data_IF_024293193112
#
_entry.id   IF_024293193112
#
_cell.length_a   1.000
_cell.length_b   1.000
_cell.length_c   1.000
_cell.angle_alpha   90.00
_cell.angle_beta   90.00
_cell.angle_gamma   90.00
#
_symmetry.space_group_name_H-M   'P 1'
#
loop_
_entity.id
_entity.type
_entity.pdbx_description
1 polymer ?
#
# COMPACT_ATOMS: atom_id res chain seq x y z
N UNK A 1 -0.29 -13.71 15.19
CA UNK A 1 0.43 -12.52 15.51
C UNK A 1 2.26 -13.44 15.66
N UNK A 2 3.42 -12.56 14.73
CA UNK A 2 4.50 -13.39 13.96
C UNK A 2 5.39 -12.38 14.81
N UNK A 3 5.78 -12.31 16.23
CA UNK A 3 6.58 -11.70 16.87
C UNK A 3 7.54 -12.30 18.47
N UNK A 4 7.82 -13.52 17.99
CA UNK A 4 8.16 -14.51 19.08
C UNK A 4 8.61 -13.63 20.16
N UNK A 5 9.88 -12.80 20.02
CA UNK A 5 10.21 -11.95 21.14
C UNK A 5 8.96 -10.99 22.37
N UNK A 6 7.92 -11.23 21.45
CA UNK A 6 6.67 -10.58 22.62
C UNK A 6 6.02 -11.38 23.46
N UNK A 7 5.92 -12.23 23.58
CA UNK A 7 5.54 -13.71 24.00
C UNK A 7 5.47 -13.30 25.75
N UNK A 8 6.02 -12.52 26.39
CA UNK A 8 6.38 -12.45 27.73
C UNK A 8 6.13 -10.98 28.39
N UNK A 9 5.18 -10.51 27.18
CA UNK A 9 4.83 -8.59 27.89
C UNK A 9 3.34 -9.51 27.90
N UNK A 10 2.67 -8.60 29.13
CA UNK A 10 1.08 -8.78 29.18
C UNK A 10 0.43 -8.02 28.13
N UNK A 11 -0.56 -8.60 27.44
CA UNK A 11 -1.89 -8.15 26.55
C UNK A 11 -1.51 -6.33 26.21
N UNK A 12 -1.58 -5.83 27.39
CA UNK A 12 -1.39 -4.08 27.19
C UNK A 12 0.17 -3.89 26.46
N UNK A 13 0.76 -4.63 27.33
CA UNK A 13 2.43 -4.31 26.84
C UNK A 13 2.59 -5.00 25.73
N UNK A 14 1.93 -5.89 24.88
CA UNK A 14 2.28 -6.45 23.57
C UNK A 14 1.49 -5.20 22.35
N UNK A 15 0.19 -4.59 23.16
CA UNK A 15 -0.36 -3.98 21.87
C UNK A 15 0.72 -2.38 21.92
N UNK A 16 1.26 -2.22 22.96
CA UNK A 16 1.54 -1.11 23.30
C UNK A 16 2.96 -1.06 22.53
N UNK A 17 4.10 -2.08 22.51
CA UNK A 17 4.66 -2.72 21.42
C UNK A 17 4.63 -2.39 19.76
N UNK A 18 3.36 -2.94 19.42
CA UNK A 18 3.01 -3.25 18.38
C UNK A 18 2.65 -2.08 17.68
N UNK A 19 1.59 -0.94 18.67
CA UNK A 19 1.56 0.32 18.10
C UNK A 19 2.69 1.14 17.93
N UNK A 20 3.51 1.33 18.48
CA UNK A 20 4.75 1.56 18.33
C UNK A 20 5.57 1.62 17.32
N UNK A 21 5.67 0.27 17.29
CA UNK A 21 6.38 -0.26 16.00
C UNK A 21 5.79 0.09 14.48
N UNK A 22 4.28 0.37 14.74
CA UNK A 22 3.35 0.23 13.74
C UNK A 22 3.67 1.61 13.04
N UNK A 23 3.73 2.80 14.12
CA UNK A 23 4.25 4.27 13.98
C UNK A 23 5.38 4.53 13.38
N UNK A 24 6.70 4.12 14.25
CA UNK A 24 7.82 4.04 12.88
C UNK A 24 8.34 3.26 12.03
N UNK A 25 7.19 2.43 11.32
CA UNK A 25 6.97 1.80 10.34
C UNK A 25 6.38 2.96 9.20
N UNK A 26 5.55 3.30 9.85
CA UNK A 26 4.40 4.63 9.22
C UNK A 26 5.59 5.65 8.96
N UNK A 27 6.30 6.27 9.61
CA UNK A 27 7.04 7.34 9.62
C UNK A 27 8.13 7.40 8.53
N UNK A 28 8.81 5.91 9.06
CA UNK A 28 9.77 5.86 8.02
C UNK A 28 9.47 5.63 6.30
N UNK A 29 8.18 5.39 6.58
CA UNK A 29 7.36 5.23 5.07
C UNK A 29 7.21 6.10 3.83
N UNK A 30 6.48 7.42 4.92
CA UNK A 30 6.61 8.76 4.42
C UNK A 30 7.57 9.38 4.05
N UNK A 31 8.49 9.34 4.83
CA UNK A 31 9.62 10.16 4.41
C UNK A 31 10.36 9.62 3.20
N UNK A 32 10.14 8.38 3.10
CA UNK A 32 10.66 7.53 1.84
C UNK A 32 10.12 7.50 0.91
N UNK A 33 8.76 8.17 0.77
CA UNK A 33 7.72 8.93 -0.26
C UNK A 33 7.66 9.70 -0.68
N UNK A 34 7.86 10.86 0.76
CA UNK A 34 8.45 12.51 0.11
C UNK A 34 9.54 12.46 -0.54
N UNK A 35 10.61 11.79 -0.19
CA UNK A 35 12.01 11.83 -0.84
C UNK A 35 11.87 11.45 -2.26
N UNK A 36 10.95 10.61 -2.47
CA UNK A 36 10.78 10.11 -3.91
C UNK A 36 9.61 11.07 -4.77
N UNK A 37 9.28 11.71 -4.43
CA UNK A 37 8.28 12.63 -5.32
C UNK A 37 6.98 11.59 -5.20
N UNK A 38 6.52 10.88 -4.61
CA UNK A 38 5.58 9.96 -4.70
C UNK A 38 4.54 10.78 -4.31
N UNK A 39 5.07 11.45 -2.79
CA UNK A 39 3.75 12.31 -2.15
C UNK A 39 4.02 13.69 -1.98
N UNK A 40 3.34 14.29 -1.43
CA UNK A 40 3.32 15.76 -0.72
C UNK A 40 2.67 16.29 0.66
N UNK A 41 3.77 17.34 0.71
CA UNK A 41 2.81 17.87 2.08
C UNK A 41 1.77 18.73 1.49
N UNK A 42 0.62 18.82 2.65
CA UNK A 42 -0.44 19.69 2.20
C UNK A 42 -0.31 20.68 3.17
N UNK A 43 -1.15 21.33 3.25
CA UNK A 43 -1.66 22.22 4.39
C UNK A 43 -3.33 21.65 4.78
N UNK A 44 -3.12 21.71 6.48
CA UNK A 44 -3.79 20.76 7.48
C UNK A 44 -5.56 22.01 7.08
N UNK A 45 -5.44 23.41 6.84
CA UNK A 45 -6.42 23.93 6.02
C UNK A 45 -7.32 23.75 4.70
N UNK A 46 -6.12 22.87 3.78
CA UNK A 46 -6.88 22.76 2.59
C UNK A 46 -7.20 20.79 2.56
N UNK A 47 -7.38 20.22 3.97
CA UNK A 47 -7.70 18.90 4.46
C UNK A 47 -9.21 18.72 3.69
N UNK A 48 -9.97 18.24 2.91
CA UNK A 48 -11.09 17.88 2.68
C UNK A 48 -11.49 16.76 3.13
N UNK A 49 -10.51 15.42 3.31
CA UNK A 49 -10.91 14.08 3.02
C UNK A 49 -9.30 13.60 3.37
N UNK A 50 -9.48 12.44 4.68
CA UNK A 50 -8.69 11.77 5.35
C UNK A 50 -8.92 10.75 4.80
N UNK A 51 -8.43 9.89 4.15
CA UNK A 51 -8.35 7.98 4.34
C UNK A 51 -7.63 7.89 5.81
N UNK A 52 -8.22 6.66 6.46
CA UNK A 52 -7.50 6.04 7.28
C UNK A 52 -6.28 5.12 6.83
N UNK A 53 -5.05 5.36 7.54
CA UNK A 53 -3.89 4.54 7.06
C UNK A 53 -3.28 4.19 8.14
N UNK A 54 -2.80 3.02 7.69
CA UNK A 54 -1.80 1.99 8.99
C UNK A 54 -0.98 1.42 8.26
N UNK A 55 0.29 0.46 9.12
CA UNK A 55 1.09 -0.11 8.42
C UNK A 55 0.82 -1.87 8.89
N UNK A 56 1.09 -2.50 8.09
CA UNK A 56 1.23 -3.77 8.54
C UNK A 56 2.02 -5.02 8.57
N UNK A 57 2.71 -5.91 9.10
CA UNK A 57 3.57 -6.33 9.37
C UNK A 57 3.74 -7.35 8.19
N UNK A 58 4.71 -7.28 7.29
CA UNK A 58 4.96 -8.49 6.05
C UNK A 58 5.57 -9.83 6.78
N UNK A 59 5.45 -10.87 5.75
CA UNK A 59 6.07 -12.37 6.30
C UNK A 59 7.19 -12.53 6.36
N UNK A 60 8.39 -11.37 6.12
CA UNK A 60 9.70 -11.04 5.98
C UNK A 60 9.75 -10.32 7.39
N UNK A 61 10.58 -10.86 8.21
CA UNK A 61 10.80 -9.75 9.41
C UNK A 61 11.04 -8.10 9.20
N UNK A 62 11.35 -7.38 9.96
CA UNK A 62 11.22 -6.03 9.66
C UNK A 62 10.71 -5.38 9.17
N UNK A 63 10.01 -5.90 8.22
CA UNK A 63 9.86 -5.11 7.10
C UNK A 63 8.00 -4.89 6.70
N UNK A 64 7.62 -3.49 6.50
CA UNK A 64 6.13 -3.47 6.61
C UNK A 64 5.26 -3.23 5.88
N UNK A 65 4.37 -2.78 5.33
CA UNK A 65 3.28 -2.85 4.26
C UNK A 65 2.30 -1.41 4.74
N UNK A 66 2.73 -0.46 4.06
CA UNK A 66 1.27 0.76 3.81
C UNK A 66 0.46 0.75 3.76
N UNK A 67 -1.44 1.07 3.95
CA UNK A 67 -2.27 0.64 3.81
C UNK A 67 -3.20 1.77 3.94
N UNK A 68 -3.49 2.11 2.84
CA UNK A 68 -4.34 3.38 2.64
C UNK A 68 -5.70 2.89 2.74
N UNK A 69 -6.89 2.76 3.37
CA UNK A 69 -7.92 2.37 3.30
C UNK A 69 -9.05 3.57 2.69
N UNK A 70 -9.15 2.98 1.22
CA UNK A 70 -9.51 3.76 0.44
C UNK A 70 -11.19 3.40 -0.21
N UNK A 71 -11.51 2.28 1.04
CA UNK A 71 -12.92 1.45 0.82
C UNK A 71 -14.11 2.02 0.74
N UNK A 72 -14.04 3.48 1.59
CA UNK A 72 -15.32 4.72 1.14
C UNK A 72 -14.63 5.12 0.20
N UNK A 73 -13.87 5.53 -0.42
CA UNK A 73 -13.67 6.50 -1.38
C UNK A 73 -14.21 5.24 -3.07
N UNK A 74 -13.49 4.30 -2.96
CA UNK A 74 -13.83 2.87 -3.84
C UNK A 74 -15.64 3.07 -4.11
N UNK A 75 -15.86 3.24 -3.33
CA UNK A 75 -17.89 2.94 -3.31
C UNK A 75 -18.43 4.42 -4.72
N UNK A 76 -17.54 5.45 -4.70
CA UNK A 76 -17.75 6.80 -5.36
C UNK A 76 -17.26 6.22 -6.72
N UNK A 77 -16.43 5.75 -6.68
CA UNK A 77 -15.62 5.71 -7.93
C UNK A 77 -16.25 4.25 -8.90
N UNK A 78 -16.22 4.72 -10.66
CA UNK A 78 -16.80 4.40 -11.26
C UNK A 78 -15.48 3.87 -12.08
N UNK A 79 -15.15 2.30 -12.18
CA UNK A 79 -14.38 1.01 -12.61
C UNK A 79 -14.91 1.42 -14.00
N UNK A 80 -14.08 2.08 -15.07
CA UNK A 80 -13.71 1.45 -16.77
C UNK A 80 -13.60 0.07 -16.55
N UNK A 81 -14.50 -0.47 -17.54
CA UNK A 81 -14.11 -2.01 -17.96
C UNK A 81 -12.70 -2.12 -18.97
N UNK A 82 -11.93 -2.91 -17.84
CA UNK A 82 -10.57 -3.14 -18.62
C UNK A 82 -10.63 -4.71 -18.13
N UNK A 83 -10.57 -5.14 -19.76
CA UNK A 83 -10.07 -7.02 -20.37
C UNK A 83 -8.50 -7.36 -19.70
N UNK A 84 -8.39 -7.88 -18.39
CA UNK A 84 -7.06 -8.16 -18.70
C UNK A 84 -6.84 -9.81 -19.28
N UNK A 85 -6.15 -9.94 -19.90
CA UNK A 85 -5.88 -11.36 -20.70
C UNK A 85 -5.36 -12.01 -19.49
N UNK A 86 -6.27 -13.04 -19.17
CA UNK A 86 -5.96 -14.49 -18.14
C UNK A 86 -5.06 -15.41 -18.37
N UNK A 87 -4.71 -16.45 -17.32
CA UNK A 87 -4.13 -17.36 -17.63
C UNK A 87 -4.58 -18.71 -18.66
N UNK A 88 -5.66 -18.26 -18.51
CA UNK A 88 -6.87 -19.57 -19.85
C UNK A 88 -6.54 -18.91 -21.14
N UNK A 89 -5.97 -17.74 -21.27
CA UNK A 89 -5.68 -17.05 -22.86
C UNK A 89 -4.33 -17.24 -23.20
N UNK A 90 -3.35 -17.19 -21.60
CA UNK A 90 -2.27 -17.53 -22.13
C UNK A 90 -1.80 -18.65 -22.07
N UNK A 91 -2.47 -19.72 -21.88
CA UNK A 91 -2.33 -21.65 -21.95
C UNK A 91 -3.10 -21.90 -23.30
N UNK A 92 -3.47 -20.76 -24.39
CA UNK A 92 -4.57 -21.24 -25.62
C UNK A 92 -3.09 -21.22 -26.60
N UNK A 93 -2.27 -19.98 -26.05
CA UNK A 93 -1.36 -19.11 -26.73
C UNK A 93 -0.15 -19.81 -27.18
N UNK A 94 0.25 -20.45 -25.68
CA UNK A 94 1.79 -21.37 -25.66
C UNK A 94 1.49 -22.56 -25.93
N UNK A 95 2.95 -22.87 -26.75
CA UNK A 95 2.81 -23.79 -27.44
C UNK A 95 4.38 -24.67 -26.94
N UNK A 96 4.32 -25.80 -27.15
CA UNK A 96 5.38 -26.83 -27.03
C UNK A 96 6.60 -26.42 -27.22
N UNK A 97 7.81 -25.96 -26.26
CA UNK A 97 9.28 -25.60 -26.93
C UNK A 97 9.94 -24.12 -26.49
N UNK A 98 8.36 -23.50 -26.34
CA UNK A 98 8.41 -22.10 -25.54
C UNK A 98 8.71 -21.70 -24.50
N UNK A 99 9.79 -20.72 -24.55
CA UNK A 99 10.05 -20.32 -23.32
C UNK A 99 9.77 -18.72 -22.38
N UNK A 100 9.09 -19.35 -21.27
CA UNK A 100 8.70 -18.06 -20.34
C UNK A 100 9.60 -17.46 -19.86
N UNK A 101 8.94 -16.19 -19.32
CA UNK A 101 9.77 -15.21 -18.53
C UNK A 101 8.79 -14.37 -17.49
N UNK A 102 8.92 -14.21 -16.14
CA UNK A 102 7.80 -13.71 -15.03
C UNK A 102 9.13 -12.45 -14.71
N UNK A 103 8.42 -11.17 -14.73
CA UNK A 103 8.98 -10.50 -14.73
C UNK A 103 7.85 -9.62 -13.65
N UNK A 104 8.51 -9.15 -12.50
CA UNK A 104 7.51 -8.16 -11.33
C UNK A 104 8.41 -7.00 -11.37
N UNK A 105 7.26 -6.12 -11.19
CA UNK A 105 7.33 -4.85 -11.54
C UNK A 105 7.51 -4.09 -10.27
N UNK A 106 8.19 -3.98 -9.43
CA UNK A 106 8.46 -3.22 -8.18
C UNK A 106 7.98 -2.01 -8.37
N UNK A 107 6.57 -1.52 -7.11
CA UNK A 107 6.34 0.72 -7.37
C UNK A 107 5.44 0.68 -8.29
N UNK A 108 5.00 -0.32 -9.42
CA UNK A 108 4.51 -0.28 -10.70
C UNK A 108 3.31 0.97 -10.71
N UNK A 109 2.41 1.46 -9.76
CA UNK A 109 1.78 1.87 -9.59
C UNK A 109 1.98 3.45 -9.44
N UNK A 110 3.24 3.42 -9.00
CA UNK A 110 4.04 5.23 -8.67
C UNK A 110 4.48 5.60 -10.02
N UNK A 111 4.39 5.13 -11.14
CA UNK A 111 4.90 5.28 -12.28
C UNK A 111 4.19 5.60 -13.16
N UNK A 112 2.25 5.63 -12.60
CA UNK A 112 0.86 5.95 -13.48
C UNK A 112 0.44 7.49 -12.29
N UNK A 113 0.93 9.01 -13.20
CA UNK A 113 0.24 9.83 -12.76
C UNK A 113 -1.24 9.88 -12.20
N UNK A 114 -1.35 10.35 -11.43
CA UNK A 114 -3.05 10.85 -10.69
C UNK A 114 -3.47 11.83 -11.43
N UNK A 115 -5.06 11.23 -11.61
CA UNK A 115 -5.55 12.41 -12.06
C UNK A 115 -5.84 13.69 -11.79
N UNK A 116 -5.50 14.70 -11.64
CA UNK A 116 -5.16 16.60 -10.73
C UNK A 116 -6.49 16.71 -10.12
N UNK A 117 -7.51 15.65 -10.19
CA UNK A 117 -9.27 16.06 -9.44
C UNK A 117 -8.92 15.10 -8.34
N UNK A 118 -7.99 14.17 -8.40
CA UNK A 118 -7.99 12.89 -7.19
C UNK A 118 -7.26 13.15 -6.18
N UNK A 119 -5.82 14.05 -5.85
CA UNK A 119 -4.82 14.34 -4.96
C UNK A 119 -6.05 14.40 -3.58
N UNK A 120 -7.03 15.64 -3.79
CA UNK A 120 -7.93 16.29 -2.18
C UNK A 120 -8.66 14.50 -1.75
N UNK A 121 -9.03 13.38 -2.35
CA UNK A 121 -9.48 12.85 -1.91
C UNK A 121 -8.16 11.25 -1.23
N UNK A 122 -6.63 11.49 -1.47
CA UNK A 122 -6.28 10.34 -1.03
C UNK A 122 -5.17 11.35 -0.04
N UNK A 123 -5.44 11.74 0.71
CA UNK A 123 -4.75 12.37 1.54
C UNK A 123 -4.74 11.53 2.61
N UNK A 124 -4.06 11.57 4.10
CA UNK A 124 -3.56 10.78 5.07
C UNK A 124 -3.18 11.75 5.91
N UNK A 125 -3.22 11.54 7.16
CA UNK A 125 -3.22 12.07 8.43
C UNK A 125 -1.97 12.23 8.42
N UNK A 126 -1.29 13.59 9.46
CA UNK A 126 -0.11 13.31 9.91
C UNK A 126 0.58 12.91 10.56
#
# INVERSE_FOLDING_TARGET
LPHPHLQDLSIGGRLTHYISECLEAFEDRIQKELQKDIVEEVQLQDLSWVNQFFAIPKAEQGKWRKITDCSILNKFLRATYFIMEDMTTLRQIIQSKDFMIKIDLEMAFHLIPVDPAFPPFLQCPP
#
